data_IF_248267938136
#
_entry.id   IF_248267938136
#
_cell.length_a   1.000
_cell.length_b   1.000
_cell.length_c   1.000
_cell.angle_alpha   90.00
_cell.angle_beta   90.00
_cell.angle_gamma   90.00
#
_symmetry.space_group_name_H-M   'P 1'
#
loop_
_entity.id
_entity.type
_entity.pdbx_description
1 polymer ?
#
# COMPACT_ATOMS: atom_id res chain seq x y z
N UNK A 1 20.64 19.33 11.58
CA UNK A 1 21.06 19.20 10.16
C UNK A 1 21.35 18.06 9.72
N UNK A 2 21.79 17.38 10.44
CA UNK A 2 21.65 15.77 9.68
C UNK A 2 20.35 14.97 9.80
N UNK A 3 19.63 14.84 11.26
CA UNK A 3 18.17 15.00 11.59
C UNK A 3 17.15 15.71 10.78
N UNK A 4 17.61 16.89 10.07
CA UNK A 4 16.58 17.52 9.12
C UNK A 4 16.90 17.00 8.14
N UNK A 5 17.39 16.76 7.27
CA UNK A 5 18.17 15.94 6.52
C UNK A 5 17.05 14.64 6.14
N UNK A 6 17.50 13.45 7.24
CA UNK A 6 16.32 12.81 7.46
C UNK A 6 15.27 12.63 7.73
N UNK A 7 14.44 14.01 8.22
CA UNK A 7 13.20 14.33 8.13
C UNK A 7 12.81 14.57 6.69
N UNK A 8 13.46 15.40 6.04
CA UNK A 8 13.18 16.15 4.61
C UNK A 8 13.21 14.62 3.72
N UNK A 9 13.94 13.93 3.53
CA UNK A 9 14.18 12.28 2.69
C UNK A 9 13.16 11.40 3.19
N UNK A 10 13.07 11.37 4.78
CA UNK A 10 11.51 10.58 5.10
C UNK A 10 10.56 10.86 4.71
N UNK A 11 10.41 12.55 4.37
CA UNK A 11 9.09 12.74 3.56
C UNK A 11 8.48 12.81 2.03
N UNK A 12 9.77 12.48 1.52
CA UNK A 12 9.81 12.06 -0.15
C UNK A 12 9.74 10.80 -0.91
N UNK A 13 9.84 9.41 0.60
CA UNK A 13 9.50 8.14 -0.42
C UNK A 13 8.05 8.21 0.37
N UNK A 14 7.15 9.31 -0.22
CA UNK A 14 5.41 8.76 0.06
C UNK A 14 5.28 7.22 -0.35
N UNK A 15 5.23 6.73 0.43
CA UNK A 15 4.71 5.30 0.41
C UNK A 15 2.96 5.37 -0.26
N UNK A 16 3.55 5.24 -1.56
CA UNK A 16 2.06 5.38 -2.56
C UNK A 16 0.83 4.20 -2.06
N UNK A 17 0.21 3.94 -1.14
CA UNK A 17 -0.45 3.05 -0.36
C UNK A 17 -1.89 2.96 -1.79
N UNK A 18 -1.43 3.87 -2.75
CA UNK A 18 -2.66 3.04 -3.93
C UNK A 18 -2.01 2.43 -4.79
N UNK A 19 -0.88 2.71 -5.45
CA UNK A 19 0.46 2.05 -5.91
C UNK A 19 0.56 0.71 -5.52
N UNK A 20 0.97 0.47 -4.30
CA UNK A 20 0.99 -1.11 -3.74
C UNK A 20 0.14 -1.23 -3.58
N UNK A 21 -1.43 -1.00 -3.37
CA UNK A 21 -2.34 -1.88 -3.40
C UNK A 21 -2.87 -2.38 -4.69
N UNK A 22 -2.73 -1.71 -5.89
CA UNK A 22 -3.23 -1.92 -7.22
C UNK A 22 -2.18 -3.04 -7.86
N UNK A 23 -0.63 -2.76 -7.55
CA UNK A 23 -0.20 -3.71 -7.58
C UNK A 23 0.23 -4.87 -6.79
N UNK A 24 -0.35 -4.92 -5.84
CA UNK A 24 -0.46 -6.43 -4.53
C UNK A 24 -1.72 -7.09 -5.03
N UNK A 25 -2.46 -6.51 -5.59
CA UNK A 25 -4.22 -7.51 -5.93
C UNK A 25 -3.01 -7.97 -7.24
N UNK A 26 -2.77 -7.28 -7.83
CA UNK A 26 -2.34 -7.82 -9.52
C UNK A 26 -1.35 -9.32 -8.90
N UNK A 27 -0.76 -9.03 -8.20
CA UNK A 27 0.52 -9.85 -7.68
C UNK A 27 -0.53 -10.98 -7.11
N UNK A 28 -0.51 -10.59 -5.90
CA UNK A 28 -0.98 -12.14 -4.73
C UNK A 28 -2.41 -12.41 -5.35
N UNK A 29 -3.49 -11.22 -5.74
CA UNK A 29 -4.84 -11.96 -5.59
C UNK A 29 -5.19 -12.54 -6.97
N UNK A 30 -4.12 -11.93 -8.17
CA UNK A 30 -4.28 -12.17 -9.97
C UNK A 30 -5.40 -11.31 -10.10
N UNK A 31 -6.01 -10.23 -9.76
CA UNK A 31 -6.73 -9.21 -10.20
C UNK A 31 -6.18 -8.71 -11.01
N UNK A 32 -7.12 -8.45 -12.27
CA UNK A 32 -6.76 -7.88 -13.39
C UNK A 32 -6.34 -6.60 -13.50
N UNK A 33 -5.45 -6.38 -14.81
CA UNK A 33 -5.06 -4.97 -14.08
C UNK A 33 -6.53 -3.65 -14.50
N UNK A 34 -7.48 -4.37 -14.97
CA UNK A 34 -8.60 -3.40 -15.62
C UNK A 34 -9.45 -3.44 -14.33
N UNK A 35 -9.05 -3.96 -13.46
CA UNK A 35 -9.22 -3.90 -12.02
C UNK A 35 -9.16 -3.46 -11.48
N UNK A 36 -8.01 -3.51 -11.14
CA UNK A 36 -6.66 -2.89 -9.83
C UNK A 36 -7.11 -1.14 -10.46
N UNK A 37 -7.14 -0.91 -11.77
CA UNK A 37 -6.95 0.81 -12.16
C UNK A 37 -8.50 1.26 -11.85
N UNK A 38 -9.64 0.73 -11.08
CA UNK A 38 -10.97 0.56 -10.64
C UNK A 38 -10.70 0.51 -8.98
N UNK A 39 -9.57 0.56 -8.55
CA UNK A 39 -9.31 0.75 -7.01
C UNK A 39 -8.84 1.89 -6.53
N UNK A 40 -9.68 2.28 -5.50
CA UNK A 40 -9.78 3.71 -4.61
C UNK A 40 -9.24 3.99 -3.59
N UNK A 41 -8.91 4.92 -3.07
CA UNK A 41 -7.99 4.90 -1.62
C UNK A 41 -9.45 4.95 -0.49
N UNK A 42 -10.47 5.51 -0.99
CA UNK A 42 -11.64 4.89 -0.23
C UNK A 42 -12.09 3.39 0.05
N UNK A 43 -11.65 2.61 -0.60
CA UNK A 43 -11.98 1.25 -0.84
C UNK A 43 -10.65 0.68 0.27
N UNK A 44 -9.58 1.47 0.33
CA UNK A 44 -8.41 0.74 1.31
C UNK A 44 -8.45 1.18 2.61
N UNK A 45 -8.54 -0.01 3.70
CA UNK A 45 -8.85 0.32 5.17
C UNK A 45 -7.51 0.09 5.64
N UNK A 46 -6.67 0.67 5.70
CA UNK A 46 -5.35 0.23 6.95
C UNK A 46 -5.35 -0.10 8.09
N UNK A 47 -4.96 -1.28 8.83
CA UNK A 47 -5.16 -2.13 9.78
C UNK A 47 -3.95 -2.53 10.15
N UNK A 48 -3.82 -3.03 11.17
CA UNK A 48 -2.91 -2.90 12.45
C UNK A 48 -1.24 -3.67 11.45
N UNK A 49 -1.68 -4.70 11.04
CA UNK A 49 -0.70 -5.50 10.13
C UNK A 49 -0.72 -5.36 8.20
N UNK A 50 -1.85 -4.28 7.54
CA UNK A 50 -1.69 -4.19 6.22
C UNK A 50 -2.87 -3.37 6.15
N UNK A 51 -4.01 -4.00 4.69
CA UNK A 51 -4.25 -3.17 4.41
C UNK A 51 -5.40 -4.06 3.63
N UNK A 52 -6.98 -3.87 4.19
CA UNK A 52 -8.03 -4.59 3.81
C UNK A 52 -8.92 -3.72 2.77
N UNK A 53 -8.97 -4.70 1.37
CA UNK A 53 -9.78 -3.49 0.68
C UNK A 53 -11.26 -4.09 -0.04
N UNK A 54 -11.90 -3.53 0.14
CA UNK A 54 -13.46 -3.80 -0.18
C UNK A 54 -13.66 -3.28 -1.63
N UNK A 55 -13.81 -4.66 -2.96
CA UNK A 55 -14.05 -4.29 -4.38
C UNK A 55 -14.74 -5.37 -5.05
N UNK A 56 -15.71 -5.01 -5.55
CA UNK A 56 -16.50 -5.80 -5.94
C UNK A 56 -17.59 -6.85 -5.23
N UNK A 57 -17.65 -6.64 -4.16
CA UNK A 57 -18.16 -7.43 -3.03
C UNK A 57 -17.74 -8.73 -2.73
N UNK A 58 -15.99 -8.51 -2.67
CA UNK A 58 -15.48 -9.10 -2.18
C UNK A 58 -14.61 -8.26 -1.29
N UNK A 59 -13.55 -9.05 -0.12
CA UNK A 59 -12.62 -8.38 0.56
C UNK A 59 -10.97 -8.91 0.11
N UNK A 60 -9.95 -8.23 0.24
CA UNK A 60 -8.98 -8.56 -0.35
C UNK A 60 -7.73 -8.04 0.92
N UNK A 61 -6.84 -8.78 1.19
CA UNK A 61 -6.36 -8.45 2.07
C UNK A 61 -4.69 -8.56 1.74
N UNK A 62 -4.10 -7.23 2.13
CA UNK A 62 -2.28 -7.13 1.24
C UNK A 62 -1.70 -6.67 2.92
N UNK A 63 -0.54 -7.23 3.12
CA UNK A 63 0.73 -6.94 4.04
C UNK A 63 1.25 -5.02 3.91
N UNK A 64 1.05 -4.89 4.97
CA UNK A 64 2.14 -3.40 4.75
C UNK A 64 3.47 -3.95 4.26
N UNK A 65 3.97 -2.56 3.48
CA UNK A 65 5.09 -2.75 2.58
C UNK A 65 6.16 -2.62 3.62
N UNK A 66 6.61 -3.32 4.32
CA UNK A 66 7.19 -4.14 5.63
C UNK A 66 8.92 -3.43 4.50
N UNK A 67 9.44 -2.47 4.96
CA UNK A 67 10.68 -2.16 4.13
C UNK A 67 11.60 -3.05 5.21
N UNK A 68 12.22 -3.96 5.06
CA UNK A 68 12.67 -5.56 5.38
C UNK A 68 14.19 -3.89 6.36
N UNK A 69 14.28 -2.92 6.09
CA UNK A 69 15.00 -2.26 6.56
C UNK A 69 15.00 -1.28 7.83
N UNK A 70 13.34 -1.59 7.95
CA UNK A 70 12.92 -0.97 8.82
C UNK A 70 12.45 -1.94 10.20
N UNK A 71 13.90 -2.49 10.59
CA UNK A 71 13.59 -3.33 12.10
C UNK A 71 13.95 -1.50 13.01
N UNK A 72 13.24 -1.56 14.12
CA UNK A 72 13.32 -0.77 15.09
C UNK A 72 14.35 -0.52 15.97
#
# INVERSE_FOLDING_TARGET
MEKELISMISHNTDFDVLAWVKNGLQFFHRMSYQDSLKIKIEMIVEIKDGYNISFNNQNYWLPQNIDPFFEK
#
